data_IF_465192288388
#
_entry.id   IF_465192288388
#
_cell.length_a   1.000
_cell.length_b   1.000
_cell.length_c   1.000
_cell.angle_alpha   90.00
_cell.angle_beta   90.00
_cell.angle_gamma   90.00
#
_symmetry.space_group_name_H-M   'P 1'
#
loop_
_entity.id
_entity.type
_entity.pdbx_description
1 polymer ?
#
# COMPACT_ATOMS: atom_id res chain seq x y z
N UNK A 1 -5.64 -15.99 -1.94
CA UNK A 1 -6.65 -15.18 -2.30
C UNK A 1 -6.63 -14.23 -0.85
N UNK A 2 -5.74 -13.31 -0.99
CA UNK A 2 -6.29 -12.62 0.78
C UNK A 2 -7.09 -11.66 0.18
N UNK A 3 -7.71 -10.59 1.56
CA UNK A 3 -8.20 -9.44 1.66
C UNK A 3 -7.73 -8.61 3.28
N UNK A 4 -7.33 -7.51 2.97
CA UNK A 4 -7.86 -6.98 4.59
C UNK A 4 -8.36 -5.66 4.63
N UNK A 5 -9.20 -5.34 5.37
CA UNK A 5 -9.87 -4.27 5.78
C UNK A 5 -9.19 -2.90 6.75
N UNK A 6 -9.31 -2.18 6.81
CA UNK A 6 -9.04 -0.71 7.56
C UNK A 6 -9.83 -0.10 7.61
N UNK A 7 -10.19 0.15 8.61
CA UNK A 7 -11.03 1.08 9.24
C UNK A 7 -10.66 2.94 9.43
N UNK A 8 -10.77 3.95 8.78
CA UNK A 8 -10.21 4.75 9.65
C UNK A 8 -12.02 5.79 10.11
N UNK A 9 -11.30 6.87 10.72
CA UNK A 9 -11.90 7.68 11.18
C UNK A 9 -11.47 8.68 12.00
N UNK A 10 -12.54 10.11 10.94
CA UNK A 10 -11.54 11.59 11.78
C UNK A 10 -12.69 12.63 10.83
N UNK A 11 -12.70 13.74 11.58
CA UNK A 11 -13.54 15.13 10.77
C UNK A 11 -15.05 14.46 10.75
N UNK A 12 -15.60 13.39 11.75
CA UNK A 12 -16.56 12.94 11.69
C UNK A 12 -17.22 12.20 10.80
N UNK A 13 -16.34 11.57 9.83
CA UNK A 13 -16.59 10.62 8.99
C UNK A 13 -15.82 9.49 8.89
N UNK A 14 -16.29 8.54 9.37
CA UNK A 14 -15.81 6.50 8.66
C UNK A 14 -15.89 6.49 7.51
N UNK A 15 -14.18 5.94 7.45
CA UNK A 15 -13.92 5.14 6.00
C UNK A 15 -13.60 3.80 6.28
N UNK A 16 -13.90 3.20 5.01
CA UNK A 16 -13.47 1.86 5.41
C UNK A 16 -12.86 1.32 3.77
N UNK A 17 -11.58 0.70 3.81
CA UNK A 17 -10.48 0.78 2.64
C UNK A 17 -10.43 -0.67 2.59
N UNK A 18 -10.21 -0.85 1.94
CA UNK A 18 -9.58 -3.17 1.22
C UNK A 18 -8.68 -2.82 0.51
N UNK A 19 -7.57 -3.52 0.84
CA UNK A 19 -6.40 -4.29 0.52
C UNK A 19 -7.02 -5.99 0.23
N UNK A 20 -6.43 -6.35 -0.67
CA UNK A 20 -6.49 -7.57 -1.47
C UNK A 20 -5.52 -7.99 -2.48
N UNK A 21 -5.46 -8.94 -3.10
CA UNK A 21 -4.47 -10.07 -3.66
C UNK A 21 -4.88 -11.50 -3.57
N UNK A 22 -3.44 -11.78 -4.66
CA UNK A 22 -3.65 -13.43 -4.35
C UNK A 22 -3.20 -14.20 -3.55
N UNK A 23 -2.23 -15.29 -3.51
CA UNK A 23 -1.29 -16.02 -2.20
C UNK A 23 -0.86 -14.63 -1.14
N UNK A 24 -1.20 -14.57 -0.17
CA UNK A 24 -0.41 -13.81 1.03
C UNK A 24 0.64 -14.83 1.31
N UNK A 25 0.77 -16.15 1.26
CA UNK A 25 2.21 -16.35 1.72
C UNK A 25 3.34 -16.67 1.15
N UNK A 26 3.36 -16.48 -0.32
CA UNK A 26 5.11 -15.91 -1.17
C UNK A 26 4.58 -15.14 -1.77
N UNK A 27 3.37 -15.68 -2.45
CA UNK A 27 3.60 -14.44 -4.44
C UNK A 27 3.30 -12.82 -3.64
N UNK A 28 2.38 -12.59 -3.22
CA UNK A 28 2.34 -10.72 -2.67
C UNK A 28 2.74 -10.62 -1.95
N UNK A 29 3.20 -11.41 -0.75
CA UNK A 29 4.31 -10.83 -0.02
C UNK A 29 5.95 -10.77 -1.04
N UNK A 30 6.35 -11.30 -1.72
CA UNK A 30 7.45 -11.26 -2.64
C UNK A 30 7.37 -10.32 -3.52
N UNK A 31 6.15 -9.66 -3.80
CA UNK A 31 5.80 -8.88 -4.88
C UNK A 31 5.66 -7.47 -3.94
N UNK A 32 5.46 -7.47 -2.96
CA UNK A 32 5.13 -6.20 -1.98
C UNK A 32 6.81 -5.69 -1.74
N UNK A 33 7.52 -6.73 -1.38
CA UNK A 33 8.95 -6.73 -1.14
C UNK A 33 9.85 -6.33 -2.39
N UNK A 34 9.49 -7.07 -3.84
CA UNK A 34 10.15 -6.27 -5.25
C UNK A 34 9.99 -4.67 -5.33
N UNK A 35 8.64 -4.61 -5.02
CA UNK A 35 8.43 -3.13 -5.80
C UNK A 35 8.13 -1.98 -4.83
N UNK A 36 8.82 -2.19 -3.24
CA UNK A 36 9.15 -1.82 -2.56
C UNK A 36 10.88 -1.23 -2.76
N UNK A 37 11.46 -2.26 -3.07
CA UNK A 37 12.79 -1.93 -3.64
C UNK A 37 12.97 -0.93 -4.92
N UNK A 38 11.85 -1.58 -5.54
CA UNK A 38 12.41 -0.79 -7.53
C UNK A 38 11.93 0.23 -6.78
N UNK A 39 10.82 0.82 -5.64
CA UNK A 39 10.18 1.85 -5.52
C UNK A 39 11.47 3.02 -5.02
N UNK A 40 12.50 2.54 -4.13
CA UNK A 40 13.31 3.52 -2.91
C UNK A 40 14.37 3.65 -4.53
N UNK A 41 15.12 2.66 -5.16
CA UNK A 41 15.82 2.83 -5.99
C UNK A 41 15.47 3.57 -7.53
N UNK A 42 14.21 3.99 -7.96
CA UNK A 42 13.79 4.32 -9.24
C UNK A 42 12.98 5.60 -9.06
N UNK A 43 12.06 5.46 -8.30
CA UNK A 43 11.35 6.64 -8.29
C UNK A 43 11.74 8.28 -7.64
N UNK A 44 11.12 8.98 -7.72
CA UNK A 44 11.15 10.15 -6.78
C UNK A 44 10.56 10.15 -5.49
N UNK A 45 11.11 10.41 -4.78
CA UNK A 45 10.71 9.80 -3.01
C UNK A 45 11.46 11.51 -2.53
N UNK A 46 10.41 11.69 -1.27
CA UNK A 46 10.47 12.40 -0.30
C UNK A 46 11.94 12.47 0.86
N UNK A 47 12.70 13.54 0.54
CA UNK A 47 13.77 13.70 1.41
C UNK A 47 13.64 13.23 3.01
N UNK A 48 13.63 12.12 3.66
CA UNK A 48 13.82 11.79 4.63
C UNK A 48 14.69 10.62 5.38
N UNK A 49 14.80 10.34 6.52
CA UNK A 49 15.95 9.54 7.10
C UNK A 49 15.38 9.02 7.93
N UNK A 50 15.98 8.02 8.65
CA UNK A 50 16.01 7.25 9.67
C UNK A 50 14.88 6.08 9.37
N UNK A 51 14.85 5.23 10.68
CA UNK A 51 13.48 4.52 10.27
C UNK A 51 12.16 4.73 10.32
N UNK A 52 11.95 4.97 8.71
CA UNK A 52 10.95 5.61 8.51
C UNK A 52 9.39 4.28 7.77
N UNK A 53 8.10 4.53 7.69
CA UNK A 53 7.46 3.41 7.36
C UNK A 53 7.41 3.72 6.11
N UNK A 54 6.77 2.55 5.20
CA UNK A 54 6.75 2.27 3.79
C UNK A 54 5.65 3.69 3.08
N UNK A 55 4.60 4.54 4.08
CA UNK A 55 3.52 5.06 3.73
C UNK A 55 4.58 6.35 3.76
N UNK A 56 5.28 6.94 4.95
CA UNK A 56 6.09 8.08 4.40
C UNK A 56 7.32 8.08 4.08
N UNK A 57 8.00 6.96 3.55
CA UNK A 57 9.34 6.70 2.56
C UNK A 57 8.77 6.89 1.22
N UNK A 58 7.63 6.38 0.75
CA UNK A 58 7.37 5.90 -0.30
C UNK A 58 5.75 6.42 -1.42
N UNK A 59 4.72 6.31 -0.18
CA UNK A 59 3.44 7.02 -0.07
C UNK A 59 2.92 6.41 -1.24
N UNK A 60 1.98 7.14 -2.15
CA UNK A 60 2.06 7.03 -3.74
C UNK A 60 2.58 6.07 -4.65
N UNK A 61 3.79 6.68 -4.21
CA UNK A 61 4.42 5.95 -5.61
C UNK A 61 4.64 4.15 -5.33
N UNK A 62 4.41 3.97 -4.32
CA UNK A 62 4.48 2.36 -3.72
C UNK A 62 3.16 2.14 -4.11
N UNK A 63 2.42 2.89 -3.60
CA UNK A 63 0.77 2.47 -3.95
C UNK A 63 0.44 2.18 -5.43
N UNK A 64 0.98 3.07 -6.39
CA UNK A 64 0.45 3.08 -7.49
C UNK A 64 1.39 1.90 -8.62
N UNK A 65 2.86 1.54 -7.76
CA UNK A 65 3.71 0.44 -8.15
C UNK A 65 2.84 -0.65 -7.79
N UNK A 66 2.01 -0.92 -6.49
CA UNK A 66 1.21 -2.41 -6.34
C UNK A 66 0.51 -2.68 -6.93
N UNK A 67 -0.31 -1.52 -7.00
CA UNK A 67 -1.62 -0.83 -8.47
C UNK A 67 -1.40 -1.69 -9.69
N UNK A 68 -0.29 -1.71 -10.09
CA UNK A 68 0.29 -2.10 -11.36
C UNK A 68 0.19 -3.40 -11.15
N UNK A 69 0.96 -3.91 -10.30
CA UNK A 69 1.59 -5.16 -9.95
C UNK A 69 0.08 -6.14 -9.65
N UNK A 70 -0.58 -5.63 -9.95
CA UNK A 70 -2.36 -6.10 -9.45
C UNK A 70 -2.51 -6.82 -7.88
N UNK A 71 -2.12 -5.42 -7.33
CA UNK A 71 -2.81 -5.35 -5.92
C UNK A 71 -3.82 -4.08 -5.96
N UNK A 72 -5.36 -5.08 -5.24
CA UNK A 72 -5.98 -4.08 -5.26
C UNK A 72 -6.08 -2.96 -3.88
N UNK A 73 -6.39 -1.84 -4.11
CA UNK A 73 -6.27 -0.86 -2.89
C UNK A 73 -8.10 -0.36 -3.26
N UNK A 74 -8.89 -0.08 -2.23
CA UNK A 74 -10.18 -0.04 -2.68
C UNK A 74 -10.83 1.26 -1.54
N UNK A 75 -11.89 2.15 -1.81
CA UNK A 75 -12.94 2.45 -0.71
C UNK A 75 -13.53 1.55 -0.50
N UNK A 76 -13.86 0.59 0.18
CA UNK A 76 -15.41 -0.18 -0.13
C UNK A 76 -16.57 0.41 0.67
N UNK A 77 -16.65 1.84 1.52
CA UNK A 77 -17.39 2.45 1.78
C UNK A 77 -17.13 3.67 2.46
N UNK A 78 -17.88 4.59 2.78
CA UNK A 78 -18.09 5.51 3.36
C UNK A 78 -19.38 6.26 4.29
N UNK A 79 -19.06 6.80 5.65
CA UNK A 79 -20.01 6.89 6.31
C UNK A 79 -19.93 8.28 7.19
#
# INVERSE_FOLDING_TARGET
WFSVRFVGEGGGRKVFTEVSGGDPGYDETAKMFAEAALCLALDDLPQVAGQVTTAVAMGDALTERLRAAGIGFRVAATR
#
